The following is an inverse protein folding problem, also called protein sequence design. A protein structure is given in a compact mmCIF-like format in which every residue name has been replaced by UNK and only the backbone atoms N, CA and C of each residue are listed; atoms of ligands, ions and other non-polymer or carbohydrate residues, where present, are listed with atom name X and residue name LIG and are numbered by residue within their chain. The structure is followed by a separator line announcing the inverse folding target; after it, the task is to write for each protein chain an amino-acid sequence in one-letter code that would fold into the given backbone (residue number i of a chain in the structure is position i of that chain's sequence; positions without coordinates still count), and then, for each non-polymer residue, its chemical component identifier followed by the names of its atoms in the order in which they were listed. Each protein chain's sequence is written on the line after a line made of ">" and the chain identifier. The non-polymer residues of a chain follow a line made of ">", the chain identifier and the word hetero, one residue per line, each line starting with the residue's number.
data_IF_349169767633
#
_entry.id   IF_349169767633
#
_cell.length_a   1.000
_cell.length_b   1.000
_cell.length_c   1.000
_cell.angle_alpha   90.00
_cell.angle_beta   90.00
_cell.angle_gamma   90.00
#
_symmetry.space_group_name_H-M   'P 1'
#
loop_
_entity.id
_entity.type
_entity.pdbx_description
1 polymer ?
#
# COMPACT_ATOMS: atom_id res chain seq x y z
N UNK A 1 -19.97 -11.74 -24.18
CA UNK A 1 -18.96 -11.14 -24.09
C UNK A 1 -19.47 -9.93 -23.74
N UNK A 2 -19.17 -9.05 -22.92
CA UNK A 2 -19.22 -7.65 -22.66
C UNK A 2 -18.34 -6.91 -23.23
N UNK A 3 -18.56 -5.73 -23.36
CA UNK A 3 -17.48 -4.56 -24.00
C UNK A 3 -16.19 -4.72 -23.62
N UNK A 4 -16.24 -4.71 -21.78
CA UNK A 4 -14.87 -5.11 -21.47
C UNK A 4 -14.04 -6.06 -21.58
N UNK A 5 -14.57 -7.19 -22.15
CA UNK A 5 -13.90 -8.73 -22.41
C UNK A 5 -13.71 -8.60 -23.93
N UNK A 6 -14.04 -7.82 -24.43
CA UNK A 6 -13.93 -6.97 -25.79
C UNK A 6 -12.60 -6.64 -26.53
N UNK A 7 -12.30 -5.34 -25.76
CA UNK A 7 -11.72 -4.32 -25.52
C UNK A 7 -10.53 -3.72 -24.55
N UNK A 8 -10.61 -4.84 -23.60
CA UNK A 8 -9.39 -4.81 -22.72
C UNK A 8 -8.57 -6.11 -22.82
N UNK A 9 -7.56 -5.60 -22.23
CA UNK A 9 -6.49 -6.62 -22.41
C UNK A 9 -6.90 -7.48 -20.96
N UNK A 10 -6.19 -9.14 -21.11
CA UNK A 10 -6.40 -10.16 -20.05
C UNK A 10 -5.83 -9.49 -18.73
N UNK A 11 -4.96 -8.52 -18.89
CA UNK A 11 -4.02 -8.40 -17.60
C UNK A 11 -5.19 -8.04 -16.15
N UNK A 12 -6.55 -7.68 -16.49
CA UNK A 12 -7.20 -7.54 -15.77
C UNK A 12 -7.60 -8.73 -14.40
N UNK A 13 -7.64 -7.76 -13.26
CA UNK A 13 -7.88 -8.55 -11.82
C UNK A 13 -9.02 -8.62 -11.41
N UNK A 14 -9.44 -7.29 -10.81
CA UNK A 14 -10.43 -6.89 -9.72
C UNK A 14 -11.64 -7.69 -10.38
N UNK A 15 -11.94 -7.38 -11.90
CA UNK A 15 -13.39 -7.04 -12.65
C UNK A 15 -13.74 -8.45 -13.00
N UNK A 16 -12.85 -9.28 -12.32
CA UNK A 16 -12.70 -10.73 -12.76
C UNK A 16 -13.33 -11.65 -11.06
N UNK A 17 -12.90 -10.52 -10.13
CA UNK A 17 -13.28 -11.03 -8.40
C UNK A 17 -14.88 -10.46 -8.28
N UNK A 18 -15.13 -9.46 -9.47
CA UNK A 18 -15.98 -8.36 -9.06
C UNK A 18 -17.06 -8.06 -10.38
N UNK A 19 -17.32 -9.36 -11.12
CA UNK A 19 -18.13 -9.23 -12.34
C UNK A 19 -19.16 -8.28 -12.20
N UNK A 20 -19.61 -7.20 -11.76
CA UNK A 20 -20.40 -5.89 -12.02
C UNK A 20 -20.53 -4.97 -12.36
N UNK A 21 -20.44 -3.68 -13.00
CA UNK A 21 -20.54 -2.62 -13.15
C UNK A 21 -20.78 -1.58 -12.24
N UNK A 22 -20.29 -0.98 -11.75
CA UNK A 22 -20.06 0.57 -10.87
C UNK A 22 -20.62 1.19 -11.71
N UNK A 23 -21.52 2.34 -11.35
CA UNK A 23 -22.23 3.76 -11.60
C UNK A 23 -21.76 4.58 -10.48
N UNK A 24 -22.00 4.62 -9.54
CA UNK A 24 -21.76 5.71 -8.19
C UNK A 24 -20.95 5.10 -7.50
N UNK A 25 -20.66 6.30 -6.49
CA UNK A 25 -19.91 5.65 -4.91
C UNK A 25 -19.95 6.96 -4.45
N UNK A 26 -20.24 6.50 -2.69
CA UNK A 26 -20.26 7.73 -1.53
C UNK A 26 -19.34 7.44 -0.21
N UNK A 27 -18.65 7.88 0.07
CA UNK A 27 -18.12 7.17 1.56
C UNK A 27 -17.46 5.81 1.49
N UNK A 28 -17.74 4.95 1.91
CA UNK A 28 -17.59 3.87 1.63
C UNK A 28 -18.58 2.78 1.32
N UNK A 29 -19.35 3.09 0.55
CA UNK A 29 -20.36 2.54 -0.52
C UNK A 29 -20.08 2.61 -2.25
N UNK A 30 -20.53 1.81 -2.40
CA UNK A 30 -20.45 1.90 -3.99
C UNK A 30 -21.58 1.26 -4.35
N UNK A 31 -21.88 1.71 -6.04
CA UNK A 31 -23.68 1.03 -6.14
C UNK A 31 -23.42 0.68 -7.98
N UNK A 32 -24.43 -0.24 -8.17
CA UNK A 32 -24.18 -0.47 -9.69
C UNK A 32 -24.71 0.07 -10.31
N UNK A 33 -24.90 -0.09 -11.81
CA UNK A 33 -25.65 0.37 -11.94
C UNK A 33 -27.23 0.19 -12.00
N UNK A 34 -27.56 -1.04 -11.70
CA UNK A 34 -29.25 -1.82 -11.14
C UNK A 34 -29.24 -1.11 -9.84
N UNK A 35 -28.76 -0.35 -8.83
CA UNK A 35 -28.88 -0.19 -7.72
C UNK A 35 -28.09 -0.58 -6.50
N UNK A 36 -27.68 -1.67 -6.79
CA UNK A 36 -27.21 -2.81 -5.91
C UNK A 36 -26.13 -1.86 -4.60
N UNK A 37 -25.96 -1.96 -3.99
CA UNK A 37 -25.07 -1.64 -2.89
C UNK A 37 -24.08 -2.43 -2.54
N UNK A 38 -22.93 -2.15 -2.34
CA UNK A 38 -21.60 -2.73 -1.44
C UNK A 38 -20.86 -1.64 -0.91
N UNK A 39 -20.51 -2.27 0.02
CA UNK A 39 -19.59 -1.77 1.30
C UNK A 39 -18.23 -2.12 1.06
N UNK A 40 -17.55 -0.99 0.81
CA UNK A 40 -15.97 -1.36 0.15
C UNK A 40 -15.00 -1.15 1.17
N UNK A 41 -14.56 -2.21 1.34
CA UNK A 41 -13.15 -2.72 2.59
C UNK A 41 -12.38 -2.27 1.49
N UNK A 42 -12.28 -2.21 0.30
CA UNK A 42 -11.19 -2.11 -0.49
C UNK A 42 -10.66 -0.20 -0.72
N UNK A 43 -11.42 0.10 -0.67
CA UNK A 43 -10.82 1.76 -0.93
C UNK A 43 -9.82 1.97 -1.71
N UNK A 44 -9.87 1.11 -3.56
CA UNK A 44 -9.12 1.58 -4.10
C UNK A 44 -7.58 0.60 -4.08
N UNK A 45 -7.36 -0.44 -3.23
CA UNK A 45 -6.69 -1.14 -2.67
C UNK A 45 -5.47 0.45 -1.75
N UNK A 46 -6.04 0.99 -0.71
CA UNK A 46 -5.68 1.84 -0.06
C UNK A 46 -5.62 3.50 -1.15
N UNK A 47 -6.26 3.39 -1.90
CA UNK A 47 -6.06 5.12 -2.60
C UNK A 47 -6.87 5.88 -2.46
N UNK A 48 -7.80 5.31 -1.59
CA UNK A 48 -9.14 5.92 -1.29
C UNK A 48 -9.83 6.40 0.50
N UNK A 49 -8.15 6.89 1.10
CA UNK A 49 -8.33 6.87 2.63
C UNK A 49 -9.57 7.76 3.42
N UNK A 50 -9.72 8.85 2.05
CA UNK A 50 -10.76 9.99 2.67
C UNK A 50 -12.11 9.76 2.36
N UNK A 51 -12.49 8.25 1.34
CA UNK A 51 -13.69 7.91 1.21
C UNK A 51 -13.84 8.38 -0.85
N UNK A 52 -15.29 7.79 -0.89
CA UNK A 52 -15.10 7.86 -2.31
C UNK A 52 -16.57 9.24 -2.02
N UNK A 53 -15.61 9.92 -3.21
CA UNK A 53 -16.65 11.32 -3.73
C UNK A 53 -16.50 12.27 -1.84
N UNK A 54 -15.85 12.31 -1.57
CA UNK A 54 -15.41 13.00 -0.29
C UNK A 54 -16.37 14.48 -0.42
N UNK A 55 -17.05 14.82 0.38
CA UNK A 55 -17.79 15.98 0.05
C UNK A 55 -17.14 17.68 0.06
N UNK A 56 -16.52 17.77 0.86
CA UNK A 56 -14.70 18.77 0.35
C UNK A 56 -14.65 18.84 -0.15
N UNK A 57 -13.39 17.79 -0.18
CA UNK A 57 -12.63 17.37 -1.34
C UNK A 57 -13.18 17.85 -3.01
N UNK A 58 -14.26 17.25 -2.80
CA UNK A 58 -15.44 17.46 -4.59
C UNK A 58 -15.74 18.95 -4.59
N UNK A 59 -16.34 19.51 -3.71
CA UNK A 59 -16.54 21.04 -3.62
C UNK A 59 -15.46 21.61 -3.90
N UNK A 60 -14.15 21.57 -3.21
CA UNK A 60 -12.97 22.49 -3.77
C UNK A 60 -12.49 21.66 -4.93
N UNK A 61 -12.36 20.92 -5.59
CA UNK A 61 -12.27 20.57 -7.07
C UNK A 61 -12.93 20.79 -7.88
N UNK A 62 -14.89 21.20 -7.84
CA UNK A 62 -15.67 22.07 -8.48
C UNK A 62 -15.31 23.00 -8.89
N UNK A 63 -15.27 23.69 -7.38
CA UNK A 63 -15.04 25.41 -7.25
C UNK A 63 -13.32 26.02 -8.38
N UNK A 64 -12.82 25.24 -7.92
CA UNK A 64 -11.21 24.96 -9.26
C UNK A 64 -11.64 25.14 -10.50
N UNK A 65 -12.57 24.13 -11.32
CA UNK A 65 -12.76 24.12 -12.30
C UNK A 65 -13.63 25.10 -12.89
N UNK A 66 -14.05 25.67 -12.02
CA UNK A 66 -15.50 26.50 -12.42
C UNK A 66 -14.53 27.87 -12.45
N UNK A 67 -13.56 27.94 -11.76
CA UNK A 67 -12.76 29.24 -11.74
C UNK A 67 -11.45 29.37 -12.83
N UNK A 68 -11.87 28.21 -13.81
CA UNK A 68 -10.73 28.04 -14.94
C UNK A 68 -9.76 28.08 -14.60
N UNK A 69 -8.97 27.34 -13.13
CA UNK A 69 -7.65 26.80 -12.69
C UNK A 69 -6.95 26.18 -13.40
N UNK A 70 -5.43 26.45 -13.57
CA UNK A 70 -4.78 25.42 -14.27
C UNK A 70 -4.78 24.53 -14.03
N UNK A 71 -5.14 23.43 -14.78
CA UNK A 71 -5.10 21.84 -14.57
C UNK A 71 -3.83 21.18 -14.93
N UNK A 72 -2.65 21.35 -15.73
CA UNK A 72 -1.54 20.75 -16.06
C UNK A 72 -0.53 21.67 -15.62
N UNK A 73 0.69 21.82 -14.84
CA UNK A 73 1.79 22.64 -14.55
C UNK A 73 2.99 22.07 -15.33
N UNK A 74 3.35 20.87 -15.33
CA UNK A 74 4.94 20.63 -15.03
C UNK A 74 5.42 20.52 -13.95
N UNK A 75 6.68 21.39 -13.84
CA UNK A 75 7.07 22.10 -12.65
C UNK A 75 6.91 23.20 -12.41
N UNK A 76 6.03 24.20 -13.31
CA UNK A 76 5.96 25.82 -13.02
C UNK A 76 5.26 25.71 -11.43
N UNK A 77 5.42 26.94 -11.44
CA UNK A 77 4.46 27.38 -10.06
C UNK A 77 3.06 28.26 -10.34
N UNK A 78 2.97 27.17 -9.72
CA UNK A 78 0.75 27.51 -9.56
C UNK A 78 0.41 27.55 -8.13
N UNK A 79 -0.58 28.46 -7.53
CA UNK A 79 -1.07 28.65 -6.79
C UNK A 79 -1.13 27.25 -6.15
N UNK A 80 -2.16 26.63 -6.34
CA UNK A 80 -2.54 24.86 -6.37
C UNK A 80 -1.01 23.91 -5.69
N UNK A 81 -0.22 24.72 -6.18
CA UNK A 81 1.48 23.96 -6.19
C UNK A 81 1.96 24.33 -5.11
N UNK A 82 1.73 26.14 -4.90
CA UNK A 82 1.91 26.63 -3.67
C UNK A 82 1.31 26.27 -2.35
N UNK A 83 0.27 25.98 -2.39
CA UNK A 83 -0.38 26.02 -1.63
C UNK A 83 -0.59 24.27 -0.73
N UNK A 84 -0.21 23.52 -1.75
CA UNK A 84 -0.23 21.98 -1.01
C UNK A 84 1.25 22.05 -0.68
N UNK A 85 2.48 22.38 -1.15
CA UNK A 85 3.78 22.66 -0.04
C UNK A 85 3.73 23.29 0.95
N UNK A 86 3.07 24.36 1.26
CA UNK A 86 2.81 24.87 2.51
C UNK A 86 2.08 23.92 2.84
N UNK A 87 0.95 23.66 2.92
CA UNK A 87 0.30 22.61 3.75
C UNK A 87 0.80 21.77 4.12
N UNK A 88 1.58 20.86 3.31
CA UNK A 88 2.41 19.89 3.69
C UNK A 88 3.02 20.05 4.81
N UNK A 89 4.64 21.10 4.25
CA UNK A 89 5.43 21.51 5.33
C UNK A 89 4.63 22.41 6.97
N UNK A 90 3.40 22.71 7.14
CA UNK A 90 2.66 22.99 8.18
C UNK A 90 1.72 22.14 9.27
N UNK A 91 1.65 21.09 8.64
CA UNK A 91 0.54 20.68 8.91
C UNK A 91 0.91 19.21 8.85
N UNK A 92 2.53 18.45 8.41
CA UNK A 92 2.72 17.27 8.03
C UNK A 92 4.26 17.29 8.65
N UNK A 93 5.37 18.10 7.70
CA UNK A 93 6.41 18.05 8.29
C UNK A 93 6.74 18.94 9.45
N UNK A 94 6.83 19.94 9.93
CA UNK A 94 6.82 20.76 10.82
C UNK A 94 6.26 19.98 12.48
N UNK A 95 4.90 19.98 11.96
CA UNK A 95 5.02 19.51 13.99
C UNK A 95 5.79 17.92 14.00
N UNK A 96 6.16 17.37 12.90
CA UNK A 96 6.69 16.04 13.44
C UNK A 96 7.98 16.19 13.98
N UNK A 97 8.68 17.41 13.12
CA UNK A 97 10.17 18.02 13.28
C UNK A 97 11.00 17.27 12.14
N UNK A 98 10.36 17.11 11.24
CA UNK A 98 10.51 16.17 9.83
C UNK A 98 11.49 17.82 8.44
N UNK A 99 12.65 17.27 8.24
CA UNK A 99 12.84 18.08 7.23
C UNK A 99 13.38 17.62 6.06
N UNK A 100 12.06 17.83 5.46
CA UNK A 100 12.28 17.13 3.67
C UNK A 100 12.38 17.81 2.75
N UNK A 101 12.73 17.60 1.32
CA UNK A 101 12.52 18.31 0.41
C UNK A 101 11.99 17.16 -0.56
N UNK A 102 10.64 18.06 -0.94
CA UNK A 102 9.45 17.59 -2.34
C UNK A 102 9.95 17.38 -3.23
N UNK A 103 10.12 16.27 -3.74
CA UNK A 103 9.94 15.74 -5.17
C UNK A 103 9.38 15.07 -5.93
N UNK A 104 8.15 15.49 -7.06
CA UNK A 104 6.76 15.28 -7.75
C UNK A 104 7.13 14.51 -8.83
N UNK A 105 7.78 13.36 -8.87
CA UNK A 105 8.30 12.09 -9.46
C UNK A 105 7.63 11.83 -10.96
N UNK A 106 6.12 12.07 -10.61
CA UNK A 106 5.24 11.03 -11.65
C UNK A 106 4.13 10.80 -11.14
N UNK A 107 3.05 10.60 -11.38
CA UNK A 107 1.44 10.35 -10.74
C UNK A 107 1.52 9.06 -9.97
N UNK A 108 1.94 7.95 -10.30
CA UNK A 108 2.03 7.02 -9.70
C UNK A 108 2.91 6.45 -8.66
N UNK A 109 2.92 5.28 -7.47
CA UNK A 109 3.45 5.12 -6.84
C UNK A 109 4.90 4.53 -7.17
N UNK A 110 4.80 3.68 -8.32
CA UNK A 110 6.44 3.06 -9.09
C UNK A 110 6.96 4.71 -9.62
N UNK A 111 6.59 5.22 -9.87
CA UNK A 111 7.31 6.59 -9.87
C UNK A 111 8.43 6.87 -8.95
N UNK A 112 7.57 6.99 -8.25
CA UNK A 112 8.28 7.22 -6.56
C UNK A 112 9.29 6.40 -6.44
N UNK A 113 9.72 5.28 -6.17
CA UNK A 113 10.22 4.14 -5.79
C UNK A 113 11.31 4.45 -6.93
N UNK A 114 10.98 4.45 -8.40
CA UNK A 114 12.15 4.81 -9.38
C UNK A 114 13.06 5.90 -9.12
N UNK A 115 11.96 6.86 -8.78
CA UNK A 115 12.96 8.07 -8.36
C UNK A 115 14.04 7.74 -7.13
N UNK A 116 13.22 7.11 -6.21
CA UNK A 116 14.51 6.87 -4.56
C UNK A 116 15.54 6.12 -5.22
N UNK A 117 15.09 5.24 -5.56
CA UNK A 117 16.31 3.77 -5.82
C UNK A 117 17.01 4.31 -6.77
N UNK A 118 16.70 5.56 -7.97
CA UNK A 118 17.64 6.34 -8.91
C UNK A 118 18.56 7.28 -8.22
N UNK A 119 17.95 8.35 -6.68
CA UNK A 119 18.78 9.05 -6.05
C UNK A 119 19.75 8.18 -5.18
N UNK A 120 19.32 7.32 -4.59
CA UNK A 120 20.15 6.49 -4.02
C UNK A 120 21.76 5.85 -4.10
N UNK A 121 21.28 5.64 -5.60
CA UNK A 121 22.37 5.35 -6.71
C UNK A 121 23.28 6.26 -6.86
N UNK A 122 22.37 7.58 -7.27
CA UNK A 122 23.53 8.65 -7.73
C UNK A 122 24.42 8.98 -6.54
N UNK A 123 23.59 9.54 -5.21
CA UNK A 123 24.45 10.17 -3.86
C UNK A 123 25.65 8.80 -3.50
N UNK A 124 25.10 7.68 -3.68
CA UNK A 124 26.28 6.98 -2.94
C UNK A 124 27.36 6.15 -4.25
N UNK A 125 27.02 6.60 -5.68
CA UNK A 125 27.89 5.98 -6.69
C UNK A 125 27.66 4.36 -6.74
N UNK A 126 26.52 3.67 -5.70
CA UNK A 126 26.73 2.21 -5.94
C UNK A 126 25.49 2.28 -6.89
N UNK A 127 25.24 0.65 -7.15
CA UNK A 127 24.12 0.25 -7.98
C UNK A 127 23.44 -0.95 -7.16
N UNK A 128 23.73 -1.09 -6.78
CA UNK A 128 22.21 -2.50 -5.76
C UNK A 128 21.46 -1.70 -4.48
N UNK A 129 20.32 -2.51 -5.03
CA UNK A 129 18.87 -2.04 -3.99
C UNK A 129 18.86 -3.42 -3.15
N UNK A 130 18.52 -3.29 -1.79
CA UNK A 130 18.09 -4.28 -0.83
C UNK A 130 16.51 -3.99 -1.12
N UNK A 131 16.45 -5.00 -1.08
CA UNK A 131 14.55 -5.31 -0.81
C UNK A 131 14.37 -6.44 0.40
N UNK A 132 12.78 -6.74 0.91
CA UNK A 132 12.88 -7.65 1.95
C UNK A 132 11.88 -8.85 1.05
N UNK A 133 11.92 -10.28 1.20
CA UNK A 133 11.03 -10.73 1.34
C UNK A 133 9.48 -10.65 0.97
N UNK A 134 8.44 -10.78 0.34
CA UNK A 134 7.20 -10.80 0.32
C UNK A 134 6.68 -9.01 -0.23
N UNK A 135 8.04 -8.23 -0.19
CA UNK A 135 7.74 -6.79 -0.75
C UNK A 135 7.26 -6.57 -2.45
N UNK A 136 6.29 -5.67 -2.04
CA UNK A 136 5.58 -4.96 -3.17
C UNK A 136 6.18 -3.52 -3.57
N UNK A 137 6.95 -2.90 -4.75
CA UNK A 137 6.90 -1.34 -4.20
C UNK A 137 6.92 -0.98 -6.60
N UNK A 138 6.06 -1.76 -6.98
CA UNK A 138 5.43 -1.56 -8.28
C UNK A 138 5.93 -2.44 -9.47
N UNK A 139 4.98 -1.93 -10.81
CA UNK A 139 5.21 -3.05 -12.24
C UNK A 139 6.21 -2.15 -12.77
N UNK A 140 6.85 -1.02 -12.87
CA UNK A 140 8.20 -0.79 -14.10
C UNK A 140 9.18 -2.07 -13.41
N UNK A 141 9.99 -1.94 -14.60
CA UNK A 141 10.79 -2.81 -14.55
C UNK A 141 12.04 -2.68 -13.44
N UNK A 142 12.01 -1.13 -13.03
CA UNK A 142 13.24 -1.25 -11.50
C UNK A 142 12.56 -1.33 -10.25
N UNK A 143 10.96 -0.67 -10.32
CA UNK A 143 10.06 -1.24 -9.09
C UNK A 143 10.17 -2.49 -9.19
N UNK A 144 9.63 -3.56 -10.10
CA UNK A 144 9.70 -4.89 -9.93
C UNK A 144 11.01 -5.96 -9.69
N UNK A 145 12.04 -4.82 -9.68
CA UNK A 145 13.16 -5.46 -9.76
C UNK A 145 13.53 -5.89 -7.98
N UNK A 146 12.60 -4.79 -7.34
CA UNK A 146 12.29 -4.96 -5.78
C UNK A 146 11.28 -5.26 -5.56
N UNK A 147 10.53 -6.37 -6.09
CA UNK A 147 9.00 -6.57 -5.93
C UNK A 147 9.70 -8.18 -5.56
N UNK A 148 8.94 -8.96 -4.66
CA UNK A 148 8.90 -10.60 -4.39
C UNK A 148 8.36 -11.03 -5.10
N UNK A 149 6.94 -10.65 -5.65
CA UNK A 149 6.33 -12.07 -6.16
C UNK A 149 6.32 -12.09 -7.24
N UNK A 150 6.74 -13.78 -7.64
CA UNK A 150 7.58 -14.26 -8.72
C UNK A 150 6.11 -14.33 -9.79
N UNK A 151 4.85 -14.08 -9.59
CA UNK A 151 4.31 -14.34 -10.80
C UNK A 151 4.40 -12.86 -11.39
N UNK A 152 4.43 -12.01 -10.84
CA UNK A 152 4.59 -10.16 -11.54
C UNK A 152 6.00 -10.37 -12.62
N UNK A 153 6.93 -11.22 -10.82
CA UNK A 153 8.49 -10.94 -11.91
C UNK A 153 8.54 -11.62 -13.45
N UNK A 154 8.06 -13.05 -13.13
CA UNK A 154 7.97 -13.60 -14.78
C UNK A 154 7.63 -12.74 -15.28
N UNK A 155 6.47 -12.14 -15.72
CA UNK A 155 6.09 -11.26 -16.76
C UNK A 155 7.11 -9.95 -17.20
N UNK A 156 8.36 -9.88 -16.46
CA UNK A 156 9.30 -9.03 -16.92
C UNK A 156 9.57 -9.39 -18.50
N UNK A 157 9.97 -10.96 -18.72
CA UNK A 157 10.86 -12.01 -19.72
C UNK A 157 12.31 -11.83 -19.57
N UNK A 158 13.10 -11.08 -18.85
CA UNK A 158 14.20 -11.34 -18.69
C UNK A 158 14.70 -10.63 -17.51
N UNK A 159 15.82 -11.29 -17.32
CA UNK A 159 16.60 -11.04 -15.54
C UNK A 159 16.64 -9.49 -15.41
N UNK A 160 15.72 -9.14 -14.09
CA UNK A 160 16.04 -8.09 -13.12
C UNK A 160 17.09 -8.10 -11.93
N UNK A 161 18.09 -6.96 -12.53
CA UNK A 161 19.09 -6.68 -12.01
C UNK A 161 18.97 -5.75 -10.98
N UNK A 162 20.22 -5.27 -10.45
CA UNK A 162 20.96 -4.63 -9.68
C UNK A 162 19.96 -4.70 -8.15
N UNK A 163 19.18 -5.58 -7.98
CA UNK A 163 18.14 -5.97 -6.59
C UNK A 163 18.65 -7.59 -6.04
N UNK A 164 18.81 -7.41 -4.28
CA UNK A 164 19.16 -8.46 -3.70
C UNK A 164 18.13 -8.59 -2.37
N UNK A 165 16.91 -9.35 -2.55
CA UNK A 165 16.08 -9.43 -2.02
C UNK A 165 16.94 -10.50 -0.12
N UNK A 166 16.30 -10.28 1.01
CA UNK A 166 16.82 -10.31 2.10
C UNK A 166 15.41 -10.76 2.96
N UNK A 167 16.18 -11.36 3.96
CA UNK A 167 14.22 -11.67 4.85
C UNK A 167 14.08 -10.56 5.71
N UNK A 168 12.67 -10.72 5.15
CA UNK A 168 11.97 -9.37 6.37
C UNK A 168 11.72 -9.89 7.85
N UNK A 169 11.45 -9.38 8.52
CA UNK A 169 11.37 -9.42 9.81
C UNK A 169 10.00 -10.37 9.95
N UNK A 170 10.58 -11.61 10.54
CA UNK A 170 9.50 -12.84 11.02
C UNK A 170 9.23 -13.84 9.67
N UNK A 171 10.10 -13.50 8.61
CA UNK A 171 10.14 -14.60 7.79
C UNK A 171 10.56 -15.62 8.01
N UNK A 172 11.91 -16.20 8.75
CA UNK A 172 12.59 -17.40 8.80
C UNK A 172 11.79 -18.03 9.83
N UNK A 173 10.61 -17.43 10.89
CA UNK A 173 10.06 -18.08 11.71
C UNK A 173 10.72 -17.64 12.81
N UNK A 174 9.79 -17.96 14.34
CA UNK A 174 10.84 -18.07 15.93
C UNK A 174 11.30 -16.66 15.80
N UNK A 175 12.09 -17.13 16.77
CA UNK A 175 13.32 -15.72 16.83
C UNK A 175 14.68 -15.46 16.09
N UNK A 176 14.70 -15.90 14.85
CA UNK A 176 15.40 -16.01 14.16
C UNK A 176 15.54 -14.25 13.41
N UNK A 177 16.37 -13.48 13.69
CA UNK A 177 17.27 -12.19 13.57
C UNK A 177 17.28 -11.89 11.97
N UNK A 178 16.76 -11.75 11.61
CA UNK A 178 16.54 -11.36 9.67
C UNK A 178 18.21 -10.28 9.91
N UNK A 179 18.09 -9.22 10.42
CA UNK A 179 18.91 -8.08 10.40
C UNK A 179 20.27 -8.97 10.66
N UNK A 180 20.45 -10.21 11.65
CA UNK A 180 22.19 -10.18 12.11
C UNK A 180 22.50 -11.04 10.76
N UNK A 181 21.49 -11.50 9.89
CA UNK A 181 21.75 -12.10 9.04
C UNK A 181 22.26 -11.18 7.63
N UNK A 182 21.80 -9.81 7.43
CA UNK A 182 21.97 -8.53 6.62
C UNK A 182 23.43 -8.54 7.01
N UNK A 183 23.36 -7.96 7.96
CA UNK A 183 24.91 -7.44 8.43
C UNK A 183 26.05 -8.06 8.49
N UNK A 184 25.82 -9.81 8.37
CA UNK A 184 26.57 -10.51 8.03
C UNK A 184 26.83 -10.79 6.71
N UNK A 185 25.96 -10.16 5.69
CA UNK A 185 26.81 -10.28 4.42
C UNK A 185 27.57 -9.06 4.34
N UNK A 186 26.93 -8.20 4.66
CA UNK A 186 27.82 -6.70 4.60
C UNK A 186 29.24 -6.25 5.22
N UNK A 187 29.34 -7.30 6.11
CA UNK A 187 30.51 -7.46 7.10
C UNK A 187 31.52 -8.56 6.46
N UNK A 188 31.02 -9.38 5.78
CA UNK A 188 31.73 -10.20 5.29
C UNK A 188 32.40 -10.55 4.15
N UNK A 189 33.55 -9.86 3.64
CA UNK A 189 34.24 -9.73 1.81
C UNK A 189 34.12 -10.97 1.36
N UNK A 190 33.54 -11.99 1.71
CA UNK A 190 33.36 -13.42 1.12
C UNK A 190 32.06 -13.57 0.88
N UNK A 191 31.12 -12.64 1.21
CA UNK A 191 29.71 -12.96 1.23
C UNK A 191 28.89 -12.75 -0.40
N UNK A 192 29.88 -12.39 -1.11
CA UNK A 192 29.14 -12.11 -2.62
C UNK A 192 28.19 -10.93 -2.53
N UNK A 193 27.82 -10.16 -1.63
CA UNK A 193 27.14 -8.57 -1.55
C UNK A 193 27.67 -7.71 -1.57
N UNK A 194 27.77 -7.22 -2.25
CA UNK A 194 29.10 -5.25 -1.95
C UNK A 194 27.66 -4.30 -1.28
N UNK A 195 28.66 -3.68 -0.56
CA UNK A 195 27.74 -2.50 0.01
C UNK A 195 26.48 -1.78 -0.97
N UNK A 196 25.26 -2.48 -0.51
CA UNK A 196 24.38 -1.12 -1.85
C UNK A 196 24.03 0.19 -1.67
N UNK A 197 23.59 0.62 -2.90
CA UNK A 197 23.16 2.08 -2.69
C UNK A 197 22.35 2.78 -1.25
N UNK A 198 20.75 1.36 -1.23
CA UNK A 198 20.12 1.86 -0.54
C UNK A 198 19.24 0.47 -0.48
N UNK A 199 18.69 0.47 1.10
CA UNK A 199 18.04 -0.86 1.15
C UNK A 199 16.08 -0.15 1.26
N UNK A 200 15.34 -1.01 0.67
CA UNK A 200 13.71 -0.25 0.44
C UNK A 200 13.15 -1.35 1.19
N UNK A 201 11.78 -0.46 1.81
CA UNK A 201 11.34 -1.34 3.20
C UNK A 201 9.92 -0.83 3.23
N UNK A 202 8.43 -1.74 3.12
CA UNK A 202 7.94 -1.41 3.69
C UNK A 202 7.58 -1.70 5.12
N UNK A 203 7.02 -0.77 6.29
CA UNK A 203 7.11 -0.94 7.59
C UNK A 203 5.54 -1.91 7.64
N UNK A 204 5.17 -1.99 6.92
CA UNK A 204 3.69 -3.00 6.67
C UNK A 204 3.74 -3.63 5.16
N UNK A 205 4.24 -4.83 4.84
CA UNK A 205 3.65 -5.30 3.75
C UNK A 205 2.68 -5.84 3.02
N UNK A 206 1.72 -4.47 2.84
CA UNK A 206 0.30 -4.73 2.11
C UNK A 206 0.25 -5.84 1.31
N UNK A 207 0.82 -5.46 -0.06
CA UNK A 207 0.23 -6.85 -0.82
C UNK A 207 0.99 -8.04 -0.39
N UNK A 208 2.30 -8.06 0.27
CA UNK A 208 3.15 -9.45 1.00
C UNK A 208 2.24 -10.21 1.91
N UNK A 209 0.86 -9.66 2.34
CA UNK A 209 0.23 -10.34 3.33
C UNK A 209 0.14 -9.93 4.54
N UNK A 210 -0.20 -8.59 4.81
CA UNK A 210 -0.49 -7.78 5.66
C UNK A 210 0.97 -8.02 6.58
N UNK A 211 2.22 -8.36 6.32
CA UNK A 211 3.45 -8.48 7.59
C UNK A 211 3.58 -7.38 8.08
N UNK A 212 3.69 -7.35 8.93
CA UNK A 212 4.19 -6.11 9.78
C UNK A 212 5.63 -5.95 10.64
N UNK A 213 5.97 -4.96 10.11
CA UNK A 213 7.96 -5.28 10.59
C UNK A 213 7.42 -4.40 12.93
N UNK A 214 8.52 -5.24 13.08
CA UNK A 214 8.54 -4.64 14.88
C UNK A 214 9.40 -3.34 14.99
N UNK A 215 8.97 -2.27 15.68
CA UNK A 215 9.35 -0.94 15.47
C UNK A 215 10.97 -1.35 16.19
N UNK A 216 11.31 -2.47 16.72
CA UNK A 216 12.56 -2.94 17.41
C UNK A 216 13.46 -2.83 15.45
N UNK A 217 13.33 -4.03 14.81
CA UNK A 217 13.73 -4.22 13.85
C UNK A 217 13.99 -3.44 12.91
N UNK A 218 12.80 -2.36 12.58
CA UNK A 218 12.89 -1.26 12.18
C UNK A 218 14.35 -0.02 12.64
N UNK A 219 14.25 0.03 14.21
CA UNK A 219 15.63 0.74 14.07
C UNK A 219 16.59 0.12 14.48
N UNK A 220 17.01 -1.02 14.18
CA UNK A 220 18.13 -1.46 14.38
C UNK A 220 18.32 -1.84 12.42
N UNK A 221 17.14 -2.24 11.87
CA UNK A 221 17.47 -1.21 10.13
C UNK A 221 18.10 0.05 9.82
N UNK A 222 17.29 1.01 10.53
CA UNK A 222 18.03 2.56 10.44
C UNK A 222 19.42 1.93 10.84
N UNK A 223 19.90 1.63 12.33
CA UNK A 223 21.17 1.96 12.67
C UNK A 223 22.34 1.30 11.54
N UNK A 224 21.68 0.15 11.43
CA UNK A 224 22.38 -1.23 9.74
C UNK A 224 23.02 0.38 8.85
N UNK A 225 21.72 0.81 8.04
CA UNK A 225 21.94 1.62 7.17
C UNK A 225 22.85 2.71 7.88
N UNK A 226 22.98 3.26 8.80
CA UNK A 226 23.67 4.34 9.39
C UNK A 226 25.20 4.42 9.07
N UNK A 227 25.59 3.24 9.44
CA UNK A 227 26.88 2.66 10.13
C UNK A 227 27.18 2.39 8.66
N UNK A 228 26.78 1.52 7.76
CA UNK A 228 27.29 1.07 6.50
C UNK A 228 26.93 2.16 5.33
N UNK A 229 26.73 3.71 5.59
CA UNK A 229 26.47 4.59 4.84
C UNK A 229 25.19 4.07 3.62
N UNK A 230 24.33 3.55 3.78
CA UNK A 230 23.42 2.71 2.93
C UNK A 230 22.32 3.70 3.16
N UNK A 231 21.48 4.17 2.03
CA UNK A 231 20.66 5.30 2.08
C UNK A 231 19.07 3.74 2.20
N UNK A 232 18.03 4.45 3.57
CA UNK A 232 17.08 3.95 3.68
C UNK A 232 15.75 4.76 3.10
N UNK A 233 15.27 3.64 2.31
CA UNK A 233 14.19 4.14 2.00
C UNK A 233 12.47 3.54 2.41
N UNK A 234 11.92 4.02 2.92
CA UNK A 234 11.18 3.88 3.34
C UNK A 234 9.73 4.19 2.29
N UNK A 235 8.85 2.64 1.59
CA UNK A 235 7.56 2.53 1.12
C UNK A 235 6.73 3.01 1.76
N UNK A 236 6.09 3.98 1.94
CA UNK A 236 4.65 4.42 2.34
C UNK A 236 3.54 4.83 1.34
N UNK A 237 3.78 4.38 -0.02
CA UNK A 237 2.59 4.01 -1.02
C UNK A 237 1.16 3.71 -0.51
N UNK A 238 1.38 2.51 0.18
CA UNK A 238 -0.15 2.11 1.06
C UNK A 238 -0.38 2.11 2.38
N UNK A 239 0.95 2.39 3.11
CA UNK A 239 0.79 2.53 4.52
C UNK A 239 0.99 3.90 4.98
N UNK A 240 1.30 4.52 4.34
CA UNK A 240 1.35 6.09 4.52
C UNK A 240 0.33 6.58 4.63
N UNK A 241 -0.02 7.73 5.22
CA UNK A 241 -1.16 8.94 5.35
C UNK A 241 -2.27 8.46 5.83
N UNK A 242 -1.90 7.69 6.96
CA UNK A 242 -2.97 7.37 8.11
C UNK A 242 -3.48 5.49 8.07
N UNK A 243 -3.02 5.20 7.08
CA UNK A 243 -3.51 3.67 7.18
C UNK A 243 -3.21 2.67 8.35
N UNK A 244 -2.05 2.72 8.87
CA UNK A 244 -1.37 2.12 10.01
C UNK A 244 -1.81 3.20 11.15
N UNK A 245 -2.32 4.55 11.19
CA UNK A 245 -2.38 5.51 12.03
C UNK A 245 -2.14 6.51 12.18
N UNK A 246 -0.36 6.87 12.39
CA UNK A 246 0.24 8.07 12.32
C UNK A 246 0.16 8.51 10.42
N UNK A 247 0.46 9.49 10.30
CA UNK A 247 0.67 9.67 8.83
C UNK A 247 1.95 9.00 8.19
N UNK A 248 2.90 8.79 8.79
CA UNK A 248 3.66 8.03 8.09
C UNK A 248 3.94 6.99 9.05
N UNK A 249 3.65 5.81 8.81
CA UNK A 249 3.67 4.20 8.78
C UNK A 249 4.72 4.34 9.93
N UNK A 250 5.86 4.54 9.71
CA UNK A 250 7.25 4.60 10.47
C UNK A 250 7.41 5.34 11.54
N UNK A 251 6.41 6.38 11.88
CA UNK A 251 6.20 7.35 13.21
C UNK A 251 6.38 6.29 14.59
N UNK A 252 5.65 5.39 15.10
CA UNK A 252 5.76 4.22 15.73
C UNK A 252 7.33 3.98 16.10
N UNK A 253 7.90 3.67 14.90
CA UNK A 253 9.33 3.06 15.59
C UNK A 253 10.58 3.89 15.66
N UNK A 254 10.12 5.16 15.87
CA UNK A 254 11.30 6.70 16.04
C UNK A 254 11.79 6.82 15.08
N UNK A 255 11.75 5.98 13.83
CA UNK A 255 12.96 6.49 13.03
C UNK A 255 12.89 7.20 12.03
N UNK A 256 13.75 8.21 11.35
CA UNK A 256 13.80 9.23 10.46
C UNK A 256 14.31 8.45 9.02
N UNK A 257 13.65 8.28 8.46
CA UNK A 257 14.28 7.49 6.78
C UNK A 257 14.80 8.56 5.49
N UNK A 258 15.72 8.25 5.36
CA UNK A 258 16.77 9.30 4.38
C UNK A 258 15.74 9.33 3.01
N UNK A 259 14.86 8.11 2.73
CA UNK A 259 13.75 8.84 2.05
C UNK A 259 12.88 8.22 1.73
N UNK A 260 11.40 9.04 1.74
CA UNK A 260 10.24 8.34 1.97
C UNK A 260 9.02 8.41 0.43
N UNK A 261 8.52 7.45 0.09
CA UNK A 261 7.75 7.16 -1.04
C UNK A 261 6.17 7.34 -0.57
N UNK A 262 5.71 8.36 -1.17
CA UNK A 262 4.14 8.66 -0.82
C UNK A 262 3.84 8.74 -2.36
N UNK A 263 1.98 7.85 -2.15
CA UNK A 263 1.10 8.23 -3.61
C UNK A 263 0.26 7.54 -3.26
N UNK A 264 -1.03 7.30 -4.06
CA UNK A 264 -2.63 6.53 -3.59
C UNK A 264 -3.06 8.34 -3.18
N UNK A 265 -3.28 7.92 -1.52
CA UNK A 265 -4.26 8.66 -0.87
C UNK A 265 -3.77 10.34 -0.46
N UNK A 266 -2.47 10.27 -1.16
CA UNK A 266 -1.74 11.84 -0.94
C UNK A 266 -2.45 12.78 -1.99
N UNK A 267 -2.91 12.29 -2.87
CA UNK A 267 -4.02 12.83 -3.68
C UNK A 267 -5.10 13.44 -3.78
N UNK A 268 -5.60 13.28 -1.63
CA UNK A 268 -6.78 13.43 -1.87
C UNK A 268 -8.22 12.79 -2.06
N UNK A 269 -8.57 13.31 -3.02
CA UNK A 269 -10.11 12.85 -3.62
C UNK A 269 -9.99 11.50 -4.49
N UNK A 270 -8.82 10.78 -4.65
CA UNK A 270 -8.31 9.43 -5.59
C UNK A 270 -7.53 10.29 -7.12
N UNK A 271 -6.94 11.77 -6.81
CA UNK A 271 -6.83 11.90 -8.24
C UNK A 271 -5.08 11.38 -7.72
N UNK A 272 -4.46 11.27 -9.33
CA UNK A 272 -3.41 10.85 -9.67
C UNK A 272 -2.27 11.78 -9.01
N UNK A 273 -1.31 11.37 -7.83
CA UNK A 273 -0.39 12.08 -7.14
C UNK A 273 1.05 10.97 -6.75
N UNK A 274 2.27 11.86 -6.73
CA UNK A 274 2.74 10.75 -5.98
C UNK A 274 4.07 12.03 -5.59
N UNK A 275 4.65 11.19 -4.42
CA UNK A 275 6.22 12.07 -3.26
C UNK A 275 7.17 11.27 -3.52
N UNK A 276 8.17 11.86 -3.78
CA UNK A 276 9.51 11.42 -2.91
C UNK A 276 9.80 12.37 -1.92
N UNK A 277 9.83 11.87 -0.67
CA UNK A 277 10.61 13.41 0.08
C UNK A 277 12.04 12.61 0.51
N UNK A 278 12.77 13.44 0.24
CA UNK A 278 14.25 13.16 0.27
C UNK A 278 14.96 14.24 1.41
N UNK A 279 15.89 13.49 2.45
CA UNK A 279 16.87 14.83 3.52
C UNK A 279 17.40 15.93 2.49
N UNK A 280 17.69 17.01 2.74
CA UNK A 280 18.45 18.16 2.10
C UNK A 280 19.37 17.78 1.54
N UNK A 281 20.67 17.07 2.36
CA UNK A 281 21.68 16.38 1.87
C UNK A 281 21.46 15.89 0.34
N UNK A 282 20.89 15.02 0.31
CA UNK A 282 20.28 14.05 -0.65
C UNK A 282 20.08 14.90 -2.17
N UNK A 283 19.47 16.06 -1.93
CA UNK A 283 18.94 16.29 -3.21
C UNK A 283 20.34 17.28 -4.27
N UNK A 284 20.55 16.51 -4.61
CA UNK A 284 21.84 16.23 -5.47
C UNK A 284 21.57 16.49 -7.23
N UNK A 285 20.14 16.24 -7.42
CA UNK A 285 19.49 16.05 -8.75
C UNK A 285 20.27 17.48 -9.46
N UNK A 286 19.97 17.33 -10.41
CA UNK A 286 20.38 18.76 -11.70
C UNK A 286 19.15 18.59 -12.34
N UNK A 287 18.74 19.89 -12.63
CA UNK A 287 17.56 20.26 -13.16
C UNK A 287 17.23 19.78 -14.98
N UNK A 288 16.16 18.77 -14.66
CA UNK A 288 15.75 17.85 -15.83
C UNK A 288 16.35 16.48 -15.51
N UNK A 289 16.97 16.37 -14.57
CA UNK A 289 17.56 15.05 -14.68
C UNK A 289 16.62 13.75 -14.34
N UNK A 290 15.87 14.30 -13.51
CA UNK A 290 14.34 13.41 -13.84
C UNK A 290 13.43 14.11 -14.01
N UNK A 291 11.84 14.00 -15.25
CA UNK A 291 11.54 14.94 -15.52
C UNK A 291 10.15 13.57 -15.93
N UNK A 292 8.85 14.10 -16.03
CA UNK A 292 7.83 13.70 -16.29
C UNK A 292 6.86 14.69 -16.48
N UNK A 293 5.85 14.59 -17.80
CA UNK A 293 5.08 15.37 -18.16
C UNK A 293 3.62 15.17 -16.82
N UNK A 294 3.52 14.06 -16.47
CA UNK A 294 2.45 14.51 -15.48
C UNK A 294 3.04 14.29 -13.98
N UNK A 295 3.84 15.21 -13.76
CA UNK A 295 4.20 15.60 -12.72
C UNK A 295 3.98 16.57 -11.60
N UNK A 296 2.96 16.76 -12.31
CA UNK A 296 2.36 18.43 -11.98
C UNK A 296 1.11 18.62 -12.03
N UNK A 297 -0.11 17.72 -11.89
CA UNK A 297 -1.58 17.72 -11.97
C UNK A 297 -2.13 18.67 -11.15
N UNK A 298 -2.07 19.87 -11.18
CA UNK A 298 -3.20 20.97 -10.00
C UNK A 298 -4.14 20.36 -9.16
N UNK A 299 -5.45 20.15 -9.77
CA UNK A 299 -6.19 19.35 -9.19
C UNK A 299 -5.87 18.46 -8.00
N UNK A 300 -4.73 17.45 -8.16
CA UNK A 300 -4.31 17.01 -7.01
C UNK A 300 -3.39 17.23 -6.56
N UNK A 301 -2.98 18.38 -6.15
CA UNK A 301 -2.37 19.24 -5.13
C UNK A 301 -3.33 20.00 -4.64
N UNK A 302 -5.00 20.55 -5.19
CA UNK A 302 -5.59 20.94 -4.38
C UNK A 302 -6.44 20.08 -3.31
N UNK A 303 -6.70 18.83 -4.22
CA UNK A 303 -7.23 17.91 -3.26
C UNK A 303 -6.48 17.49 -2.30
N UNK A 304 -5.18 17.03 -2.32
CA UNK A 304 -4.44 16.71 -1.70
C UNK A 304 -4.14 17.94 -0.34
N UNK A 305 -4.17 18.85 -0.68
CA UNK A 305 -4.22 20.20 0.28
C UNK A 305 -5.23 19.76 1.55
N UNK A 306 -6.32 20.16 0.62
CA UNK A 306 -7.77 20.24 1.47
C UNK A 306 -7.67 18.84 2.24
N UNK A 307 -7.77 17.94 1.69
CA UNK A 307 -7.25 16.73 2.62
C UNK A 307 -6.25 16.81 4.30
N UNK A 308 -5.16 17.36 3.68
CA UNK A 308 -4.62 17.22 5.09
C UNK A 308 -5.17 18.63 5.85
N UNK A 309 -5.52 19.75 5.45
CA UNK A 309 -6.45 20.35 6.42
C UNK A 309 -8.02 20.07 7.02
N UNK A 310 -8.70 19.38 6.28
CA UNK A 310 -9.90 18.34 7.03
C UNK A 310 -9.54 17.43 7.75
N UNK A 311 -8.61 16.76 7.56
CA UNK A 311 -8.37 15.23 8.23
C UNK A 311 -6.90 15.10 9.26
N UNK A 312 -5.89 16.22 9.12
CA UNK A 312 -4.73 16.31 10.17
C UNK A 312 -4.40 17.00 10.69
N UNK A 313 -5.01 18.20 10.97
CA UNK A 313 -4.41 19.18 11.74
C UNK A 313 -5.25 19.06 13.36
N UNK A 314 -5.90 18.00 13.37
CA UNK A 314 -5.84 17.82 14.84
C UNK A 314 -5.73 16.47 15.51
N UNK A 315 -5.53 15.42 14.68
CA UNK A 315 -5.32 13.96 15.10
C UNK A 315 -6.30 12.93 15.34
N UNK A 316 -7.72 13.96 15.45
CA UNK A 316 -9.09 13.26 15.28
C UNK A 316 -9.06 11.71 14.59
N UNK A 317 -8.29 11.56 12.86
CA UNK A 317 -8.56 10.96 11.98
C UNK A 317 -7.61 10.08 12.14
N UNK A 318 -6.30 9.86 12.80
CA UNK A 318 -5.66 9.02 13.59
C UNK A 318 -6.06 8.11 14.90
N UNK A 319 -6.31 8.70 15.42
CA UNK A 319 -7.04 8.33 16.79
C UNK A 319 -8.11 7.43 16.22
N UNK A 320 -9.23 7.93 15.40
CA UNK A 320 -10.14 7.25 15.21
C UNK A 320 -9.80 6.28 14.39
N UNK A 321 -8.98 6.25 13.47
CA UNK A 321 -8.19 4.92 12.58
C UNK A 321 -7.57 3.90 14.10
N UNK A 322 -6.51 4.10 14.33
CA UNK A 322 -6.19 3.48 15.67
C UNK A 322 -7.43 2.53 16.12
N UNK A 323 -8.52 3.25 17.02
CA UNK A 323 -9.81 2.80 17.20
C UNK A 323 -10.63 1.82 16.89
N UNK A 324 -10.86 1.86 15.12
CA UNK A 324 -11.45 0.70 14.23
C UNK A 324 -10.15 0.10 13.93
N UNK A 325 -9.09 0.03 13.79
CA UNK A 325 -8.47 -0.81 13.48
C UNK A 325 -7.98 -1.93 15.22
N UNK A 326 -8.16 -1.26 16.33
CA UNK A 326 -8.39 -2.48 17.22
C UNK A 326 -9.77 -3.17 17.38
N UNK A 327 -10.78 -2.58 16.84
CA UNK A 327 -11.85 -2.93 16.99
C UNK A 327 -12.07 -4.31 15.91
N UNK A 328 -11.35 -4.13 14.83
CA UNK A 328 -11.26 -4.78 13.61
C UNK A 328 -10.67 -6.40 14.15
N UNK A 329 -9.16 -5.51 14.70
CA UNK A 329 -8.63 -6.32 15.37
C UNK A 329 -9.21 -7.19 16.44
N UNK A 330 -9.98 -6.86 17.36
CA UNK A 330 -10.83 -8.42 18.50
C UNK A 330 -11.78 -9.05 17.73
N UNK A 331 -12.58 -8.61 16.44
CA UNK A 331 -13.59 -9.61 15.67
C UNK A 331 -12.54 -10.25 14.87
N UNK A 332 -11.39 -10.28 14.56
CA UNK A 332 -10.86 -11.04 13.73
C UNK A 332 -10.38 -12.14 15.03
N UNK A 333 -9.94 -11.65 16.28
CA UNK A 333 -9.55 -12.91 16.95
C UNK A 333 -9.87 -13.68 17.46
N UNK A 334 -11.35 -13.08 17.29
CA UNK A 334 -12.62 -13.87 18.08
C UNK A 334 -13.17 -15.02 16.67
N UNK A 335 -12.74 -14.19 15.37
CA UNK A 335 -13.02 -15.64 14.44
C UNK A 335 -12.23 -16.40 14.28
N UNK A 336 -10.74 -15.97 15.00
CA UNK A 336 -9.59 -16.93 14.58
C UNK A 336 -9.63 -18.07 15.76
N UNK A 337 -10.02 -17.57 16.73
CA UNK A 337 -10.29 -18.22 17.99
C UNK A 337 -11.41 -19.51 17.62
N UNK A 338 -12.45 -19.19 17.28
CA UNK A 338 -14.08 -19.90 16.62
C UNK A 338 -13.75 -20.82 15.78
N UNK A 339 -12.90 -20.72 14.91
CA UNK A 339 -12.21 -21.54 14.01
C UNK A 339 -11.40 -23.07 14.45
N UNK A 340 -11.90 -24.07 13.95
CA UNK A 340 -11.20 -25.11 14.03
C UNK A 340 -9.45 -25.33 14.32
N UNK A 341 -9.13 -25.52 15.10
CA UNK A 341 -7.51 -25.74 15.71
C UNK A 341 -6.99 -26.08 14.40
N UNK A 342 -7.16 -26.70 13.72
CA UNK A 342 -6.51 -27.22 12.37
C UNK A 342 -6.34 -26.12 11.19
N UNK A 343 -7.02 -25.02 11.73
CA UNK A 343 -7.06 -24.12 10.42
C UNK A 343 -6.39 -23.31 10.73
N UNK A 344 -5.36 -23.20 11.67
CA UNK A 344 -4.56 -21.91 12.11
C UNK A 344 -4.78 -20.44 11.62
N UNK A 345 -5.61 -20.60 12.06
CA UNK A 345 -5.93 -18.72 11.26
C UNK A 345 -4.98 -17.93 12.00
N UNK A 346 -4.27 -16.78 11.64
CA UNK A 346 -3.52 -16.02 11.80
C UNK A 346 -4.04 -14.59 11.60
N UNK A 347 -4.28 -13.35 12.73
CA UNK A 347 -4.72 -12.16 12.66
C UNK A 347 -3.33 -11.52 12.28
N UNK A 348 -3.46 -10.54 11.49
CA UNK A 348 -2.02 -9.93 11.02
C UNK A 348 -2.84 -8.22 10.81
N UNK A 349 -2.00 -7.18 11.10
CA UNK A 349 -2.22 -6.09 11.01
C UNK A 349 -2.11 -4.84 11.76
N UNK A 350 -1.90 -3.78 11.22
CA UNK A 350 -1.92 -2.14 12.33
C UNK A 350 -2.31 -1.35 11.81
N UNK A 351 -3.50 -0.52 12.47
CA UNK A 351 -4.23 0.25 12.06
C UNK A 351 -5.49 -0.20 10.87
N UNK A 352 -5.97 0.47 10.24
CA UNK A 352 -6.80 0.06 9.11
C UNK A 352 -6.56 -0.79 7.91
N UNK A 353 -5.42 -1.04 8.22
CA UNK A 353 -4.67 -2.16 7.27
C UNK A 353 -4.69 -3.66 8.48
N UNK A 354 -5.55 -4.29 7.98
CA UNK A 354 -5.56 -5.83 8.85
C UNK A 354 -6.39 -6.94 7.78
N UNK A 355 -5.75 -8.33 8.32
CA UNK A 355 -6.00 -9.35 7.78
C UNK A 355 -6.00 -10.39 8.48
N UNK A 356 -6.86 -11.51 8.05
CA UNK A 356 -6.72 -13.06 8.48
C UNK A 356 -6.16 -13.74 7.27
N UNK A 357 -4.73 -14.79 8.16
CA UNK A 357 -4.11 -15.60 7.01
C UNK A 357 -5.16 -16.92 7.34
N UNK A 358 -5.21 -17.42 5.99
CA UNK A 358 -5.81 -18.68 6.03
C UNK A 358 -4.56 -20.02 5.61
N UNK A 359 -4.86 -21.12 5.67
CA UNK A 359 -3.90 -22.55 5.16
C UNK A 359 -3.73 -22.58 3.41
N UNK A 360 -5.06 -21.92 3.02
CA UNK A 360 -4.78 -22.08 1.33
C UNK A 360 -4.95 -20.44 0.92
N UNK A 361 -4.71 -20.30 -0.01
CA UNK A 361 -5.38 -18.64 -0.96
C UNK A 361 -6.98 -19.49 -1.46
N UNK A 362 -6.84 -20.99 -1.93
CA UNK A 362 -8.25 -20.97 -2.16
C UNK A 362 -9.52 -20.80 -0.69
N UNK A 363 -9.13 -21.02 -0.09
CA UNK A 363 -10.26 -20.33 1.00
C UNK A 363 -9.95 -19.04 1.45
N UNK A 364 -9.41 -18.11 1.64
CA UNK A 364 -8.92 -16.87 1.44
C UNK A 364 -9.99 -16.12 0.51
N UNK A 365 -9.49 -16.58 -0.64
CA UNK A 365 -10.31 -16.41 -2.15
C UNK A 365 -12.02 -16.78 -2.09
N UNK A 366 -12.28 -17.64 -1.44
CA UNK A 366 -13.94 -18.22 -1.01
C UNK A 366 -14.60 -17.23 0.00
N UNK A 367 -13.86 -16.91 0.83
CA UNK A 367 -14.30 -16.10 2.01
C UNK A 367 -14.54 -14.37 1.31
N UNK A 368 -13.34 -14.11 0.62
CA UNK A 368 -13.93 -12.57 -0.48
C UNK A 368 -14.86 -12.65 -1.52
N UNK A 369 -15.23 -14.35 -1.84
CA UNK A 369 -16.71 -13.96 -2.86
C UNK A 369 -17.55 -14.31 -2.28
N UNK A 370 -17.55 -14.81 -0.55
CA UNK A 370 -18.74 -14.98 -0.06
C UNK A 370 -19.36 -13.83 0.66
N UNK A 371 -18.42 -12.61 0.84
CA UNK A 371 -18.44 -11.24 1.02
C UNK A 371 -18.85 -10.44 0.08
N UNK A 372 -18.67 -10.26 -1.19
CA UNK A 372 -19.13 -10.20 -2.62
C UNK A 372 -20.30 -10.35 -2.53
N UNK A 373 -20.76 -11.89 -2.70
CA UNK A 373 -21.95 -12.01 -2.56
C UNK A 373 -22.86 -11.67 -1.70
N UNK A 374 -22.20 -10.94 -0.69
CA UNK A 374 -23.47 -10.20 0.69
C UNK A 374 -22.97 -8.91 0.21
N UNK A 375 -22.59 -8.33 -0.53
CA UNK A 375 -22.67 -6.75 -0.95
C UNK A 375 -21.44 -6.11 -0.18
N UNK A 376 -19.76 -6.87 -0.39
CA UNK A 376 -19.18 -6.31 0.39
C UNK A 376 -18.02 -6.56 -0.85
N UNK A 377 -17.23 -5.50 -0.68
CA UNK A 377 -15.54 -5.64 -1.38
C UNK A 377 -14.46 -5.81 -0.36
N UNK A 378 -13.74 -7.01 -0.66
CA UNK A 378 -12.22 -7.09 0.00
C UNK A 378 -11.67 -8.13 -1.24
N UNK A 379 -10.18 -8.07 -0.66
CA UNK A 379 -9.35 -9.02 -1.33
C UNK A 379 -8.53 -9.40 -0.59
N UNK A 380 -8.02 -10.71 -1.67
CA UNK A 380 -6.83 -11.28 -0.62
C UNK A 380 -5.64 -11.17 -0.68
N UNK A 381 -4.37 -11.32 -0.47
CA UNK A 381 -2.83 -10.89 -0.16
C UNK A 381 -1.65 -12.17 0.44
N UNK A 382 -0.58 -11.61 -0.03
CA UNK A 382 0.77 -12.73 0.47
C UNK A 382 0.52 -13.59 -0.47
N UNK A 383 1.71 -14.39 -0.33
CA UNK A 383 2.06 -15.36 -1.17
C UNK A 383 0.90 -15.92 -2.01
N UNK A 384 0.60 -16.61 -2.56
CA UNK A 384 -0.53 -17.31 -2.70
C UNK A 384 -1.84 -17.11 -2.40
N UNK A 385 -2.12 -15.88 -2.23
CA UNK A 385 -3.11 -15.35 -1.58
C UNK A 385 -3.77 -15.30 -0.37
N UNK A 386 -3.08 -16.09 0.15
CA UNK A 386 -3.71 -17.00 1.50
C UNK A 386 -3.73 -15.72 2.70
N UNK A 387 -3.92 -14.14 2.47
CA UNK A 387 -4.42 -13.58 3.45
C UNK A 387 -5.95 -12.81 3.12
N UNK A 388 -6.79 -13.43 3.42
CA UNK A 388 -8.33 -12.32 3.54
C UNK A 388 -7.94 -10.36 3.93
N UNK A 389 -8.26 -9.66 3.39
CA UNK A 389 -7.48 -8.20 3.36
C UNK A 389 -8.35 -7.02 3.45
N UNK A 390 -8.35 -5.94 4.55
CA UNK A 390 -9.42 -5.03 4.59
C UNK A 390 -8.40 -4.01 4.50
N UNK A 391 -8.51 -2.91 3.61
CA UNK A 391 -8.19 -1.47 3.52
C UNK A 391 -9.37 -0.56 3.39
N UNK A 392 -10.43 -0.36 4.27
CA UNK A 392 -11.56 0.27 4.55
C UNK A 392 -10.84 1.57 4.36
N UNK A 393 -11.81 2.58 3.61
CA UNK A 393 -12.17 4.40 4.09
C UNK A 393 -11.50 4.53 5.41
N UNK A 394 -10.77 5.56 5.64
CA UNK A 394 -10.31 5.96 6.97
C UNK A 394 -11.49 6.70 8.14
N UNK A 395 -12.21 7.56 6.59
CA UNK A 395 -13.20 8.15 7.18
C UNK A 395 -14.50 7.00 7.15
N UNK A 396 -14.30 5.72 7.20
CA UNK A 396 -15.52 4.62 7.14
C UNK A 396 -16.15 5.33 8.66
N UNK A 397 -17.62 5.32 8.42
CA UNK A 397 -18.17 5.28 10.12
C UNK A 397 -17.91 3.65 11.16
N UNK A 398 -17.95 3.82 12.28
CA UNK A 398 -18.46 2.75 13.14
C UNK A 398 -19.92 1.81 12.73
N UNK A 399 -20.40 2.50 12.40
CA UNK A 399 -21.75 1.18 11.80
C UNK A 399 -21.44 0.58 10.73
N UNK A 400 -20.49 1.69 9.70
CA UNK A 400 -20.27 0.87 8.47
C UNK A 400 -19.34 -0.51 9.00
N UNK A 401 -18.35 -0.22 9.93
CA UNK A 401 -17.30 -1.07 10.37
C UNK A 401 -18.05 -2.46 10.92
N UNK A 402 -19.14 -1.99 11.73
CA UNK A 402 -19.97 -3.45 12.44
C UNK A 402 -20.56 -4.32 11.62
N UNK A 403 -21.23 -3.55 10.49
CA UNK A 403 -21.82 -4.39 9.22
C UNK A 403 -20.92 -4.90 8.56
N UNK A 404 -19.30 -4.29 8.31
CA UNK A 404 -18.83 -5.08 7.51
C UNK A 404 -18.14 -6.24 8.35
N UNK A 405 -18.43 -6.38 9.73
CA UNK A 405 -17.48 -7.23 10.48
C UNK A 405 -18.68 -8.37 10.61
N UNK A 406 -20.13 -7.73 10.24
CA UNK A 406 -20.79 -9.16 10.17
C UNK A 406 -21.13 -9.73 9.39
N UNK A 407 -20.50 -9.30 7.78
CA UNK A 407 -20.69 -9.53 6.90
C UNK A 407 -19.58 -10.73 6.78
N UNK A 408 -18.32 -10.40 7.35
CA UNK A 408 -16.96 -11.05 7.24
C UNK A 408 -17.37 -12.54 8.06
N UNK A 409 -17.47 -12.36 9.19
CA UNK A 409 -18.16 -13.10 10.60
C UNK A 409 -19.32 -14.71 9.33
N UNK A 410 -20.22 -13.63 8.80
CA UNK A 410 -20.90 -14.63 8.22
C UNK A 410 -20.56 -15.26 7.15
N UNK A 411 -19.56 -14.88 6.20
CA UNK A 411 -18.39 -15.37 5.16
C UNK A 411 -17.50 -16.30 5.20
N UNK A 412 -16.91 -16.43 6.69
CA UNK A 412 -16.00 -17.30 6.94
C UNK A 412 -16.62 -18.17 7.85
N UNK A 413 -17.74 -18.22 8.32
CA UNK A 413 -19.00 -19.43 8.84
C UNK A 413 -19.04 -20.46 7.57
N UNK A 414 -19.65 -19.70 6.48
CA UNK A 414 -19.97 -20.63 5.63
C UNK A 414 -19.42 -21.10 5.02
N UNK A 415 -17.71 -20.24 4.92
CA UNK A 415 -16.87 -20.96 4.11
C UNK A 415 -16.10 -22.30 5.24
N UNK A 416 -15.82 -22.36 6.17
CA UNK A 416 -15.22 -22.80 7.68
C UNK A 416 -16.68 -23.97 7.80
N UNK A 417 -17.77 -24.03 7.49
CA UNK A 417 -18.69 -24.84 7.96
C UNK A 417 -18.80 -25.79 7.23
N UNK A 418 -18.68 -25.27 5.90
CA UNK A 418 -18.82 -25.96 4.41
C UNK A 418 -17.88 -27.61 4.45
N UNK A 419 -16.38 -26.89 5.08
CA UNK A 419 -15.66 -27.80 4.46
C UNK A 419 -15.37 -28.87 5.35
N UNK A 420 -16.25 -29.41 6.19
CA UNK A 420 -16.32 -30.98 6.81
C UNK A 420 -17.07 -31.80 5.73
N UNK A 421 -17.79 -31.47 4.94
CA UNK A 421 -18.26 -32.51 3.76
C UNK A 421 -18.36 -31.75 2.43
N UNK A 422 -17.88 -30.79 1.82
CA UNK A 422 -18.27 -30.63 0.32
C UNK A 422 -17.26 -30.14 -0.06
N UNK A 423 -15.77 -29.70 0.27
CA UNK A 423 -15.06 -29.36 -0.40
C UNK A 423 -14.14 -30.46 -1.20
N UNK A 424 -14.51 -31.41 -1.08
CA UNK A 424 -14.06 -33.13 -1.44
C UNK A 424 -14.71 -33.22 -2.82
N UNK A 425 -15.49 -32.32 -3.26
CA UNK A 425 -16.33 -32.83 -4.43
C UNK A 425 -16.74 -31.70 -5.47
N UNK A 426 -16.08 -30.41 -5.68
CA UNK A 426 -15.95 -29.46 -6.57
C UNK A 426 -13.83 -29.26 -6.57
N UNK A 427 -13.39 -30.84 -7.02
CA UNK A 427 -12.28 -30.19 -7.96
C UNK A 427 -12.50 -29.56 -9.49
N UNK A 428 -12.73 -28.06 -9.60
CA UNK A 428 -12.53 -27.76 -11.10
C UNK A 428 -11.36 -27.61 -11.32
N UNK A 429 -10.90 -28.00 -12.02
CA UNK A 429 -8.96 -28.27 -12.56
C UNK A 429 -8.59 -26.18 -12.73
N UNK A 430 -7.93 -25.76 -12.18
CA UNK A 430 -7.29 -24.62 -13.20
C UNK A 430 -6.69 -25.17 -14.13
N UNK A 431 -6.33 -24.10 -15.29
CA UNK A 431 -5.84 -24.59 -16.14
C UNK A 431 -4.30 -24.29 -15.96
N UNK A 432 -4.03 -25.87 -16.32
CA UNK A 432 -2.31 -25.91 -15.98
C UNK A 432 -1.93 -25.41 -17.48
N UNK A 433 -1.07 -23.92 -17.44
CA UNK A 433 -0.13 -23.51 -18.24
C UNK A 433 1.16 -24.77 -18.61
N UNK A 434 1.00 -25.26 -19.23
CA UNK A 434 1.52 -26.38 -19.97
C UNK A 434 2.77 -25.23 -20.28
N UNK A 435 3.94 -25.51 -19.75
CA UNK A 435 5.26 -24.59 -20.59
C UNK A 435 6.05 -25.17 -21.70
N UNK A 436 6.46 -24.79 -22.75
CA UNK A 436 7.49 -25.67 -23.57
C UNK A 436 7.67 -23.88 -23.74
#
# INVERSE_FOLDING_TARGET
>A
MTIFEQMESEVRSYSRGWPVVFDRAVGSQMFTADGDRYLDFFAGAGALNYGHNNAGLKQKLVDYILRDGVTHSLDMFTEARRDFLQTFQDVILQPRGLDYRIMFPGPGGANAVEAAMKLARKVTGRTTIVHFTNSFHGMTEGALSVTGNALKRGGAGHPLHHAVAVPFDGYLGGEADTLAYFEKLLDDSGSGVDTPAGVIVETVQGEGGINVATPEWLRKLRDLTTRHGIVLIVDDVQMGCGRTGGFFSFEESGIVPDIVTLSKSIGGYGLPMALTLLKPELDQWKPGEHNGTFRGIAPAFLTGAEALRLYWADGELEASTLRKGERINEVFTEIAADAAPEMQLKVRGRGLARGIEFPSGELAGAVCRAAFERGMLMETSGAGGTVMKVLPALTITDDEVEEGLAIIRASVREVLGSTSEELAADEVPLPVVVGS
#
